data_IF_151957231583
#
_entry.id   IF_151957231583
#
_cell.length_a   1.000
_cell.length_b   1.000
_cell.length_c   1.000
_cell.angle_alpha   90.00
_cell.angle_beta   90.00
_cell.angle_gamma   90.00
#
_symmetry.space_group_name_H-M   'P 1'
#
loop_
_entity.id
_entity.type
_entity.pdbx_description
1 polymer ?
#
# COMPACT_ATOMS: atom_id res chain seq x y z
N UNK A 1 -7.65 13.52 14.72
CA UNK A 1 -8.53 12.77 13.59
C UNK A 1 -8.12 12.03 12.58
N UNK A 2 -7.76 10.78 13.34
CA UNK A 2 -6.75 9.83 12.80
C UNK A 2 -7.05 9.58 10.84
N UNK A 3 -5.82 9.42 10.11
CA UNK A 3 -5.67 9.93 9.05
C UNK A 3 -6.22 8.30 8.37
N UNK A 4 -6.96 7.96 7.84
CA UNK A 4 -7.56 6.64 7.41
C UNK A 4 -6.73 5.95 5.59
N UNK A 5 -6.33 5.64 5.46
CA UNK A 5 -5.75 5.18 4.22
C UNK A 5 -6.53 4.05 3.75
N UNK A 6 -7.43 4.15 2.59
CA UNK A 6 -8.19 2.87 1.85
C UNK A 6 -7.21 2.57 0.97
N UNK A 7 -6.80 0.94 1.31
CA UNK A 7 -6.31 0.15 0.58
C UNK A 7 -6.63 -0.96 -0.16
N UNK A 8 -7.11 -0.42 -1.42
CA UNK A 8 -7.89 -1.40 -2.47
C UNK A 8 -7.32 -3.32 -2.42
N UNK A 9 -7.27 -3.60 -1.32
CA UNK A 9 -6.57 -5.31 -1.47
C UNK A 9 -7.86 -5.87 -1.35
N UNK A 10 -8.82 -5.61 -1.63
CA UNK A 10 -10.25 -6.54 -1.66
C UNK A 10 -10.50 -6.56 -3.47
N UNK A 11 -10.02 -5.89 -4.15
CA UNK A 11 -10.09 -5.78 -5.28
C UNK A 11 -8.80 -6.12 -5.95
N UNK A 12 -7.69 -6.50 -5.54
CA UNK A 12 -6.10 -6.35 -5.90
C UNK A 12 -6.19 -8.30 -6.54
N UNK A 13 -5.75 -8.90 -7.62
CA UNK A 13 -5.78 -9.73 -7.98
C UNK A 13 -4.13 -10.01 -8.16
N UNK A 14 -3.75 -11.13 -7.87
CA UNK A 14 -2.43 -11.46 -8.06
C UNK A 14 -1.75 -11.17 -8.87
N UNK A 15 -0.59 -9.99 -9.16
CA UNK A 15 0.19 -9.76 -10.12
C UNK A 15 -0.09 -8.14 -10.25
N UNK A 16 -1.16 -7.69 -9.81
CA UNK A 16 -1.47 -6.03 -9.58
C UNK A 16 -1.01 -5.74 -8.42
N UNK A 17 -1.02 -3.83 -8.37
CA UNK A 17 -0.53 -3.21 -7.65
C UNK A 17 -1.49 -2.03 -7.69
N UNK A 18 -0.60 -1.21 -6.73
CA UNK A 18 -1.56 0.57 -6.33
C UNK A 18 -0.51 1.00 -5.88
N UNK A 19 -0.73 2.19 -6.04
CA UNK A 19 0.09 3.29 -5.32
C UNK A 19 -0.46 4.44 -4.61
N UNK A 20 0.05 4.90 -3.26
CA UNK A 20 -0.30 5.52 -2.31
C UNK A 20 0.14 6.53 -2.35
N UNK A 21 -0.22 8.06 -2.87
CA UNK A 21 1.21 8.96 -2.72
C UNK A 21 1.12 9.18 -1.33
N UNK A 22 2.24 9.71 -0.43
CA UNK A 22 2.32 10.21 1.03
C UNK A 22 4.07 10.57 1.42
N UNK A 23 4.36 11.42 2.04
CA UNK A 23 5.37 11.85 2.43
C UNK A 23 5.96 10.69 4.12
N UNK A 24 4.81 10.42 4.51
CA UNK A 24 5.86 9.21 5.45
C UNK A 24 5.47 7.67 5.20
N UNK A 25 6.36 7.50 4.20
CA UNK A 25 6.32 6.59 3.51
C UNK A 25 6.11 5.04 4.43
N UNK A 26 7.54 5.01 5.06
CA UNK A 26 7.35 3.92 6.01
C UNK A 26 6.19 3.67 6.64
N UNK A 27 5.38 4.61 7.57
CA UNK A 27 3.91 4.53 8.12
C UNK A 27 3.15 3.54 7.48
N UNK A 28 2.76 4.84 6.19
CA UNK A 28 2.12 4.02 5.64
C UNK A 28 2.60 2.56 4.90
N UNK A 29 4.04 2.12 4.34
CA UNK A 29 3.91 1.24 4.02
C UNK A 29 2.85 0.02 5.02
N UNK A 30 4.02 0.05 6.30
CA UNK A 30 3.42 -0.67 7.52
C UNK A 30 2.20 -0.38 7.51
N UNK A 31 0.90 0.40 7.79
CA UNK A 31 -0.03 0.43 7.52
C UNK A 31 -0.69 -0.45 6.31
N UNK A 32 -0.45 -0.45 5.10
CA UNK A 32 -1.17 -1.16 3.88
C UNK A 32 -0.97 -2.60 4.68
N UNK A 33 0.46 -2.47 4.83
CA UNK A 33 0.99 -4.04 4.68
C UNK A 33 -0.52 -4.69 6.13
N UNK A 34 -0.08 -4.33 6.68
CA UNK A 34 -1.39 -4.84 8.22
C UNK A 34 -2.67 -4.85 7.28
N UNK A 35 -2.69 -3.69 6.54
CA UNK A 35 -4.22 -4.10 6.32
C UNK A 35 -4.37 -5.37 4.85
N UNK A 36 -3.38 -5.56 4.47
CA UNK A 36 -3.60 -7.34 3.76
C UNK A 36 -3.74 -7.66 4.51
N UNK A 37 -2.65 -8.25 5.90
CA UNK A 37 -2.89 -9.21 6.27
C UNK A 37 -4.49 -9.12 7.23
N UNK A 38 -5.15 -7.90 6.97
CA UNK A 38 -6.74 -8.18 7.53
C UNK A 38 -7.36 -9.13 6.60
N UNK A 39 -6.84 -8.86 5.25
CA UNK A 39 -7.73 -8.91 3.98
C UNK A 39 -7.04 -10.99 3.77
N UNK A 40 -5.76 -11.18 4.69
CA UNK A 40 -5.49 -12.70 4.48
C UNK A 40 -4.42 -12.84 3.41
N UNK A 41 -4.01 -11.48 3.25
CA UNK A 41 -2.85 -11.39 1.90
C UNK A 41 -1.56 -11.34 2.42
N UNK A 42 -0.71 -12.80 2.24
CA UNK A 42 0.44 -13.09 2.75
C UNK A 42 1.64 -12.87 1.72
N UNK A 43 1.10 -13.06 0.65
CA UNK A 43 2.27 -12.69 -0.12
C UNK A 43 2.23 -11.06 -0.56
N UNK A 44 1.70 -9.89 0.14
CA UNK A 44 1.75 -8.52 -0.11
C UNK A 44 3.29 -7.73 -0.27
N UNK A 45 4.05 -7.09 -0.97
CA UNK A 45 5.09 -6.37 -0.99
C UNK A 45 4.75 -5.42 -0.72
N UNK A 46 5.76 -4.36 -0.45
CA UNK A 46 5.76 -2.40 -0.39
C UNK A 46 7.56 -2.02 -0.48
N UNK A 47 7.02 -1.22 -1.08
CA UNK A 47 8.44 -0.11 -1.04
C UNK A 47 7.66 1.13 -1.93
N UNK A 48 9.09 2.08 -1.12
CA UNK A 48 8.62 3.55 -1.18
C UNK A 48 8.63 3.84 -2.49
N UNK A 49 8.14 4.72 -3.52
CA UNK A 49 8.75 5.20 -4.81
C UNK A 49 7.96 6.56 -5.41
N UNK A 50 8.64 6.65 -6.19
CA UNK A 50 8.01 7.76 -6.50
C UNK A 50 7.68 7.78 -8.12
N UNK A 51 6.48 7.95 -8.07
CA UNK A 51 5.22 8.38 -9.24
C UNK A 51 4.89 9.03 -9.90
N UNK A 52 4.80 9.60 -11.07
CA UNK A 52 4.54 10.90 -11.48
C UNK A 52 5.07 11.63 -10.82
N UNK A 53 5.70 12.23 -10.19
CA UNK A 53 6.92 12.99 -9.53
C UNK A 53 6.33 12.95 -8.16
N UNK A 54 5.72 12.03 -7.50
CA UNK A 54 4.91 12.14 -6.23
C UNK A 54 5.77 10.89 -5.34
N UNK A 55 6.08 11.30 -4.48
CA UNK A 55 6.80 10.38 -3.78
C UNK A 55 5.70 9.52 -2.69
N UNK A 56 5.73 8.19 -2.35
CA UNK A 56 4.65 6.93 -1.99
C UNK A 56 5.05 5.80 -2.22
N UNK A 57 3.95 5.19 -2.32
CA UNK A 57 4.50 3.61 -1.62
C UNK A 57 3.81 2.90 -2.48
N UNK A 58 4.39 2.00 -3.41
CA UNK A 58 3.75 1.29 -4.30
C UNK A 58 3.92 -0.44 -3.74
N UNK A 59 2.11 -0.75 -3.80
CA UNK A 59 1.83 -1.98 -2.68
C UNK A 59 1.73 -2.95 -3.88
N UNK A 60 1.91 -4.23 -3.74
CA UNK A 60 1.44 -4.85 -5.02
C UNK A 60 1.45 -6.51 -4.35
N UNK A 61 0.99 -7.34 -4.95
CA UNK A 61 0.96 -8.84 -4.62
C UNK A 61 2.02 -9.81 -5.73
#
# INVERSE_FOLDING_TARGET
MPQSYRFPWSRLKKGEGFFIPCIATEKVRQAGLNAALSFRIFDAKAYPAIHKGMSGVWFYR
#
